data_IF_271056141091
#
_entry.id   IF_271056141091
#
_cell.length_a   1.000
_cell.length_b   1.000
_cell.length_c   1.000
_cell.angle_alpha   90.00
_cell.angle_beta   90.00
_cell.angle_gamma   90.00
#
_symmetry.space_group_name_H-M   'P 1'
#
loop_
_entity.id
_entity.type
_entity.pdbx_description
1 polymer ?
#
# COMPACT_ATOMS: atom_id res chain seq x y z
N UNK A 1 -4.74 12.44 -7.70
CA UNK A 1 -3.63 12.42 -8.61
C UNK A 1 -2.63 11.61 -8.61
N UNK A 2 -1.67 11.15 -7.38
CA UNK A 2 -0.67 10.46 -7.35
C UNK A 2 -1.04 8.68 -7.13
N UNK A 3 -2.32 8.69 -7.16
CA UNK A 3 -2.33 7.16 -6.84
C UNK A 3 -2.76 7.13 -8.46
N UNK A 4 -3.67 7.73 -9.15
CA UNK A 4 -3.92 7.51 -10.44
C UNK A 4 -2.21 7.32 -11.92
N UNK A 5 -1.27 8.62 -10.66
CA UNK A 5 -0.38 7.76 -11.58
C UNK A 5 0.61 6.44 -11.40
N UNK A 6 0.53 6.15 -10.00
CA UNK A 6 0.84 5.04 -9.44
C UNK A 6 -0.19 3.92 -9.52
N UNK A 7 -0.94 3.77 -10.27
CA UNK A 7 -1.94 3.03 -11.34
C UNK A 7 -1.13 2.81 -12.37
N UNK A 8 -1.06 4.01 -13.43
CA UNK A 8 -0.44 3.66 -14.64
C UNK A 8 1.11 3.11 -14.37
N UNK A 9 1.89 3.40 -13.52
CA UNK A 9 3.18 2.77 -13.25
C UNK A 9 3.39 1.43 -12.86
N UNK A 10 2.23 1.17 -11.76
CA UNK A 10 1.82 -0.65 -11.40
C UNK A 10 0.99 -1.51 -12.44
N UNK A 11 0.84 -0.80 -13.87
CA UNK A 11 0.18 -1.74 -14.51
C UNK A 11 -1.33 -2.01 -14.12
N UNK A 12 -2.15 -1.02 -13.55
CA UNK A 12 -3.26 -1.55 -12.94
C UNK A 12 -3.31 -2.19 -11.56
N UNK A 13 -2.09 -2.31 -10.97
CA UNK A 13 -2.12 -3.09 -9.72
C UNK A 13 -2.46 -2.54 -8.51
N UNK A 14 -1.64 -0.89 -8.33
CA UNK A 14 -2.24 -0.42 -7.37
C UNK A 14 -3.61 0.29 -8.42
N UNK A 15 -5.09 0.20 -7.65
CA UNK A 15 -6.13 1.10 -8.23
C UNK A 15 -7.06 1.53 -7.00
N UNK A 16 -7.31 2.18 -6.59
CA UNK A 16 -8.14 3.06 -5.82
C UNK A 16 -9.75 2.90 -6.08
N UNK A 17 -9.82 2.79 -6.95
CA UNK A 17 -11.36 2.73 -7.28
C UNK A 17 -11.61 0.37 -6.92
N UNK A 18 -10.94 0.13 -6.48
CA UNK A 18 -11.55 -1.30 -5.57
C UNK A 18 -12.11 -1.64 -4.38
N UNK A 19 -12.39 -0.59 -3.81
CA UNK A 19 -13.67 0.03 -2.83
C UNK A 19 -14.27 -1.25 -2.90
N UNK A 20 -15.57 -1.37 -3.51
CA UNK A 20 -16.56 -2.38 -4.00
C UNK A 20 -15.89 -3.95 -3.73
N UNK A 21 -14.83 -4.23 -3.82
CA UNK A 21 -13.88 -5.72 -3.56
C UNK A 21 -13.65 -5.32 -2.58
N UNK A 22 -13.15 -4.62 -1.87
CA UNK A 22 -12.44 -4.73 -0.48
C UNK A 22 -13.32 -4.80 0.28
N UNK A 23 -14.65 -4.17 0.11
CA UNK A 23 -16.40 -4.57 0.85
C UNK A 23 -16.81 -5.89 0.49
N UNK A 24 -16.59 -6.21 -0.45
CA UNK A 24 -17.23 -7.56 -0.63
C UNK A 24 -16.55 -8.24 -0.16
N UNK A 25 -14.72 -8.90 -0.05
CA UNK A 25 -14.61 -9.28 0.80
C UNK A 25 -14.23 -8.96 2.24
N UNK A 26 -15.01 -8.06 2.88
CA UNK A 26 -15.11 -8.43 4.13
C UNK A 26 -14.01 -7.25 4.93
N UNK A 27 -12.94 -6.77 4.42
CA UNK A 27 -12.07 -5.54 4.85
C UNK A 27 -12.13 -4.65 4.83
N UNK A 28 -13.25 -3.80 4.41
CA UNK A 28 -14.15 -2.58 4.33
C UNK A 28 -14.96 -2.19 5.32
N UNK A 29 -15.69 -1.11 5.34
CA UNK A 29 -16.76 -1.05 6.31
C UNK A 29 -18.11 -2.22 6.30
N UNK A 30 -18.11 -2.23 5.14
CA UNK A 30 -19.11 -3.80 5.03
C UNK A 30 -18.92 -4.74 6.10
N UNK A 31 -20.07 -5.13 6.40
CA UNK A 31 -20.64 -6.69 7.64
C UNK A 31 -19.55 -8.06 6.33
N UNK A 32 -18.56 -7.84 7.53
CA UNK A 32 -17.96 -9.15 7.22
C UNK A 32 -18.71 -11.08 6.92
N UNK A 33 -18.59 -10.95 5.29
CA UNK A 33 -19.04 -12.51 5.02
C UNK A 33 -18.32 -13.40 5.64
N UNK A 34 -18.99 -14.30 6.27
CA UNK A 34 -18.39 -15.72 6.32
C UNK A 34 -18.30 -16.80 5.42
N UNK A 35 -18.97 -16.55 4.19
CA UNK A 35 -18.60 -17.09 3.29
C UNK A 35 -17.87 -16.36 1.93
N UNK A 36 -17.29 -17.22 1.52
CA UNK A 36 -16.51 -16.86 0.19
C UNK A 36 -17.74 -16.43 -0.82
N UNK A 37 -17.31 -14.73 -1.43
CA UNK A 37 -18.58 -14.32 -2.79
C UNK A 37 -18.44 -14.99 -4.06
N UNK A 38 -19.66 -15.75 -4.53
CA UNK A 38 -19.92 -15.89 -5.65
C UNK A 38 -19.04 -15.29 -6.84
N UNK A 39 -19.19 -15.91 -8.37
CA UNK A 39 -18.44 -15.26 -8.94
C UNK A 39 -19.18 -14.32 -9.59
N UNK A 40 -20.78 -14.57 -9.57
CA UNK A 40 -21.89 -13.26 -9.82
C UNK A 40 -21.94 -12.35 -9.16
N UNK A 41 -21.61 -12.45 -7.85
CA UNK A 41 -21.54 -11.17 -6.88
C UNK A 41 -20.26 -10.02 -7.08
N UNK A 42 -18.76 -11.24 -7.30
CA UNK A 42 -17.92 -10.45 -7.49
C UNK A 42 -17.65 -9.80 -9.22
N UNK A 43 -18.23 -10.69 -10.46
CA UNK A 43 -18.38 -9.88 -10.94
C UNK A 43 -19.08 -8.70 -11.33
N UNK A 44 -20.13 -8.61 -10.85
CA UNK A 44 -21.37 -7.25 -10.13
C UNK A 44 -20.33 -5.92 -9.97
N UNK A 45 -19.79 -6.52 -8.56
CA UNK A 45 -19.01 -5.51 -8.16
C UNK A 45 -17.28 -5.11 -8.76
N UNK A 46 -16.85 -6.52 -9.50
CA UNK A 46 -16.16 -5.89 -10.75
C UNK A 46 -16.25 -4.74 -11.59
N UNK A 47 -17.78 -4.78 -12.15
CA UNK A 47 -18.20 -3.51 -12.98
C UNK A 47 -18.51 -2.38 -12.36
N UNK A 48 -18.13 -2.32 -11.18
CA UNK A 48 -18.36 -1.03 -10.65
C UNK A 48 -16.90 -0.74 -10.10
N UNK A 49 -15.72 -1.09 -10.75
CA UNK A 49 -14.56 -0.60 -10.80
C UNK A 49 -13.73 -0.13 -12.09
N UNK A 50 -12.69 0.52 -11.91
CA UNK A 50 -11.76 0.80 -12.60
C UNK A 50 -10.82 2.59 -12.35
N UNK A 51 -9.84 2.25 -12.48
CA UNK A 51 -9.55 3.95 -12.54
C UNK A 51 -9.81 4.81 -13.97
N UNK A 52 -9.86 4.40 -14.97
CA UNK A 52 -10.58 5.18 -15.87
C UNK A 52 -11.80 6.03 -15.54
N UNK A 53 -12.45 5.22 -14.67
CA UNK A 53 -13.55 5.94 -14.44
C UNK A 53 -13.28 7.03 -13.37
N UNK A 54 -12.16 7.08 -13.08
CA UNK A 54 -12.09 8.64 -12.83
C UNK A 54 -11.04 9.74 -13.00
N UNK A 55 -11.27 10.93 -13.28
CA UNK A 55 -10.36 11.84 -14.17
C UNK A 55 -10.71 13.18 -12.61
N UNK A 56 -9.67 13.66 -12.92
CA UNK A 56 -8.90 15.13 -12.01
C UNK A 56 -8.84 16.15 -12.80
N UNK A 57 -9.60 17.38 -12.80
CA UNK A 57 -9.26 18.61 -13.21
C UNK A 57 -9.02 19.46 -12.48
N UNK A 58 -7.54 20.07 -12.41
CA UNK A 58 -7.82 20.77 -11.33
C UNK A 58 -7.36 20.46 -10.01
N UNK A 59 -8.86 21.04 -9.22
CA UNK A 59 -9.12 20.52 -7.63
C UNK A 59 -10.75 20.10 -7.71
N UNK A 60 -10.95 19.51 -9.43
CA UNK A 60 -12.40 18.72 -9.02
C UNK A 60 -11.95 17.41 -9.66
N UNK A 61 -13.00 16.43 -8.86
CA UNK A 61 -12.66 14.89 -9.13
C UNK A 61 -14.32 15.05 -10.09
N UNK A 62 -13.98 13.95 -11.17
CA UNK A 62 -14.99 13.55 -11.57
C UNK A 62 -15.57 11.92 -12.01
N UNK A 63 -16.57 11.26 -12.21
CA UNK A 63 -16.33 10.03 -12.12
C UNK A 63 -17.87 10.00 -13.24
N UNK A 64 -17.48 9.12 -14.19
CA UNK A 64 -18.70 8.81 -15.67
C UNK A 64 -18.94 7.65 -14.96
N UNK A 65 -18.50 6.59 -14.25
CA UNK A 65 -19.27 5.46 -13.62
C UNK A 65 -20.11 5.84 -12.01
N UNK A 66 -21.55 6.30 -12.02
CA UNK A 66 -22.34 6.69 -10.70
C UNK A 66 -21.65 5.93 -9.44
N UNK A 67 -21.54 4.97 -9.49
CA UNK A 67 -21.54 3.24 -8.39
C UNK A 67 -19.73 3.19 -8.69
N UNK A 68 -18.87 3.92 -8.71
CA UNK A 68 -17.41 4.14 -8.60
C UNK A 68 -17.24 4.54 -6.88
N UNK A 69 -16.87 3.95 -6.23
CA UNK A 69 -16.25 4.22 -4.68
C UNK A 69 -14.84 3.93 -4.92
N UNK A 70 -14.64 5.11 -4.86
CA UNK A 70 -12.87 5.58 -4.15
C UNK A 70 -12.53 5.08 -2.82
N UNK A 71 -11.73 4.12 -2.74
CA UNK A 71 -10.88 4.19 -0.91
C UNK A 71 -9.03 4.46 -2.03
N UNK A 72 -8.83 5.28 -0.58
CA UNK A 72 -7.47 5.83 -0.18
C UNK A 72 -7.06 5.17 0.76
N UNK A 73 -7.39 3.92 0.97
CA UNK A 73 -6.25 3.06 2.53
C UNK A 73 -4.94 3.03 2.30
N UNK A 74 -4.49 3.06 1.28
CA UNK A 74 -3.23 2.53 0.63
C UNK A 74 -2.71 3.59 0.29
N UNK A 75 -2.42 4.66 0.51
CA UNK A 75 -1.94 6.13 -0.15
C UNK A 75 -2.38 7.19 0.97
N UNK A 76 -3.82 7.22 2.02
CA UNK A 76 -3.58 8.15 2.87
C UNK A 76 -3.18 8.66 4.01
N UNK A 77 -2.22 7.18 4.48
CA UNK A 77 -1.37 7.38 5.56
C UNK A 77 -0.07 7.76 5.87
N UNK A 78 0.36 7.28 4.23
CA UNK A 78 1.82 8.04 3.75
C UNK A 78 0.97 9.27 3.43
N UNK A 79 0.19 10.20 3.12
CA UNK A 79 0.01 11.48 2.79
C UNK A 79 0.22 12.41 3.97
N UNK A 80 -0.76 11.61 5.34
CA UNK A 80 -0.40 12.10 6.59
C UNK A 80 0.71 12.02 7.10
N UNK A 81 1.71 11.48 7.19
CA UNK A 81 3.07 11.02 7.72
C UNK A 81 3.55 12.60 6.85
N UNK A 82 3.79 12.94 5.50
CA UNK A 82 3.91 13.73 4.32
C UNK A 82 3.31 14.91 4.93
N UNK A 83 2.51 15.69 5.34
CA UNK A 83 1.82 16.65 5.88
C UNK A 83 2.27 17.10 7.65
N UNK A 84 2.72 15.71 8.15
CA UNK A 84 3.16 16.49 9.70
C UNK A 84 4.48 16.53 9.52
N UNK A 85 5.68 16.03 8.35
CA UNK A 85 7.00 16.19 7.87
C UNK A 85 7.33 17.17 7.52
N UNK A 86 6.01 18.29 6.64
CA UNK A 86 6.39 18.67 6.17
C UNK A 86 5.91 20.15 7.47
N UNK A 87 4.92 20.11 8.24
CA UNK A 87 4.50 21.10 9.55
C UNK A 87 5.76 21.17 10.30
N UNK A 88 6.21 20.19 10.50
CA UNK A 88 8.04 19.34 11.81
C UNK A 88 8.73 20.99 10.88
N UNK A 89 9.15 20.47 9.30
CA UNK A 89 9.91 21.23 8.89
C UNK A 89 10.08 23.25 8.53
N UNK A 90 8.28 23.15 8.58
CA UNK A 90 8.18 24.88 8.61
C UNK A 90 7.51 25.42 10.17
N UNK A 91 8.36 24.48 11.55
CA UNK A 91 8.17 24.82 12.31
C UNK A 91 10.30 24.92 13.18
N UNK A 92 10.83 24.47 11.81
CA UNK A 92 12.06 24.90 12.26
C UNK A 92 13.20 23.63 12.70
N UNK A 93 12.19 22.34 12.64
CA UNK A 93 12.82 21.16 13.38
C UNK A 93 13.43 20.26 11.85
N UNK A 94 14.48 20.16 12.29
CA UNK A 94 15.73 19.66 11.37
C UNK A 94 15.86 17.88 11.16
N UNK A 95 15.41 17.53 13.02
CA UNK A 95 15.95 16.06 13.33
C UNK A 95 14.39 15.46 13.59
N UNK A 96 14.21 14.78 12.94
CA UNK A 96 12.54 14.13 13.30
C UNK A 96 12.26 12.68 12.49
N UNK A 97 11.46 11.82 12.69
CA UNK A 97 10.95 10.45 12.50
C UNK A 97 9.33 10.85 12.68
N UNK A 98 8.63 10.53 11.61
CA UNK A 98 7.44 10.74 11.71
C UNK A 98 7.11 9.62 11.37
N UNK A 99 5.92 8.61 12.08
CA UNK A 99 5.34 7.02 11.83
C UNK A 99 3.59 7.69 11.67
N UNK A 100 2.80 6.41 10.97
CA UNK A 100 1.61 6.71 11.21
C UNK A 100 1.08 5.02 10.55
N UNK A 101 1.06 4.36 11.37
CA UNK A 101 0.16 3.26 10.60
C UNK A 101 1.44 1.93 10.30
N UNK A 102 2.44 2.34 10.41
CA UNK A 102 3.70 1.52 9.48
C UNK A 102 4.53 2.68 8.60
N UNK A 103 4.02 3.40 7.99
CA UNK A 103 4.76 4.74 7.23
C UNK A 103 5.18 5.82 8.04
N UNK A 104 6.54 6.13 7.28
CA UNK A 104 7.37 6.57 7.96
C UNK A 104 8.15 7.92 6.96
N UNK A 105 7.92 8.88 7.73
CA UNK A 105 9.12 9.96 6.99
C UNK A 105 10.34 10.50 8.18
N UNK A 106 11.62 9.99 7.80
CA UNK A 106 12.47 10.85 8.24
C UNK A 106 13.32 11.84 7.64
N UNK A 107 14.06 12.46 8.47
CA UNK A 107 15.38 13.36 8.63
C UNK A 107 16.00 13.77 9.95
N UNK A 108 17.26 14.27 9.27
CA UNK A 108 18.34 13.92 9.93
C UNK A 108 18.90 13.02 10.75
N UNK A 109 19.34 13.38 12.23
CA UNK A 109 19.91 12.46 13.22
C UNK A 109 19.03 12.12 14.09
N UNK A 110 18.83 11.10 15.12
CA UNK A 110 18.50 10.74 16.32
C UNK A 110 19.04 11.65 17.29
N UNK A 111 18.30 10.93 18.68
CA UNK A 111 19.05 11.86 19.77
C UNK A 111 20.57 11.49 20.32
N UNK A 112 21.27 10.31 19.56
CA UNK A 112 21.97 10.28 19.51
C UNK A 112 23.40 10.71 18.84
N UNK A 113 22.79 11.18 17.46
CA UNK A 113 23.91 12.20 16.55
C UNK A 113 23.58 11.14 15.66
N UNK A 114 23.13 10.00 15.16
CA UNK A 114 23.47 8.84 14.23
C UNK A 114 22.29 9.05 13.47
N UNK A 115 22.30 8.36 12.26
CA UNK A 115 20.69 8.44 11.20
C UNK A 115 20.05 7.82 11.99
N UNK A 116 18.71 7.82 11.69
CA UNK A 116 17.74 7.30 12.28
C UNK A 116 17.29 5.63 11.76
N UNK A 117 17.61 4.85 12.56
CA UNK A 117 17.20 3.01 12.38
C UNK A 117 16.29 2.57 12.33
N UNK A 118 15.68 1.80 11.33
CA UNK A 118 14.55 1.37 11.20
C UNK A 118 14.59 -0.04 11.00
N UNK A 119 13.58 -0.82 11.99
CA UNK A 119 13.70 -2.53 11.89
C UNK A 119 12.86 -2.33 10.52
N UNK A 120 12.77 -3.22 9.58
CA UNK A 120 12.48 -4.33 8.97
C UNK A 120 11.99 -5.63 9.10
N UNK A 121 10.82 -6.02 9.84
CA UNK A 121 10.52 -6.83 10.54
C UNK A 121 10.24 -8.07 9.38
N UNK A 122 10.77 -9.60 10.09
CA UNK A 122 10.46 -10.43 9.19
C UNK A 122 8.81 -11.08 9.45
N UNK A 123 8.42 -11.14 8.68
CA UNK A 123 6.57 -11.78 7.97
C UNK A 123 6.29 -13.19 9.14
N UNK A 124 6.73 -13.35 10.19
CA UNK A 124 6.14 -14.85 10.94
C UNK A 124 5.10 -13.98 12.44
N UNK A 125 3.68 -14.83 11.87
CA UNK A 125 2.64 -14.89 12.70
C UNK A 125 2.76 -14.76 13.77
N UNK A 126 3.55 -15.65 14.99
CA UNK A 126 4.03 -15.65 16.08
C UNK A 126 4.84 -15.09 16.91
N UNK A 127 5.81 -14.04 15.72
CA UNK A 127 6.62 -13.47 16.88
C UNK A 127 6.92 -12.17 16.15
N UNK A 128 7.30 -11.23 16.70
CA UNK A 128 8.13 -9.53 16.25
C UNK A 128 9.72 -10.02 15.90
N UNK A 129 10.01 -10.29 15.06
CA UNK A 129 11.49 -10.46 14.89
C UNK A 129 12.33 -9.68 13.32
N UNK A 130 13.26 -9.30 13.91
CA UNK A 130 14.03 -8.15 12.78
C UNK A 130 14.74 -9.03 12.15
N UNK A 131 14.40 -8.90 10.62
CA UNK A 131 14.65 -9.32 9.64
C UNK A 131 15.79 -8.06 9.21
N UNK A 132 16.14 -7.29 9.18
CA UNK A 132 17.07 -6.03 8.63
C UNK A 132 16.70 -4.66 9.36
N UNK A 133 18.25 -4.20 9.96
CA UNK A 133 18.18 -2.78 10.45
C UNK A 133 18.57 -2.08 9.16
N UNK A 134 17.50 -0.89 8.65
CA UNK A 134 18.18 0.13 7.80
C UNK A 134 18.28 1.66 8.44
N UNK A 135 19.29 2.45 7.57
CA UNK A 135 19.48 3.75 7.95
C UNK A 135 19.12 4.57 6.54
N UNK A 136 17.75 4.47 6.65
CA UNK A 136 17.63 5.31 4.93
C UNK A 136 17.64 6.97 5.00
N UNK A 137 18.26 7.67 5.71
CA UNK A 137 18.51 9.14 5.79
C UNK A 137 17.31 9.60 5.65
N UNK A 138 17.28 10.91 5.15
CA UNK A 138 16.34 11.68 4.62
C UNK A 138 15.39 11.08 3.45
N UNK A 139 14.59 10.06 3.94
CA UNK A 139 13.59 9.57 2.90
C UNK A 139 12.30 9.12 3.91
N UNK A 140 11.72 9.16 3.06
CA UNK A 140 10.31 7.79 3.50
C UNK A 140 10.20 6.28 3.45
N UNK A 141 9.18 6.24 4.32
CA UNK A 141 9.43 4.02 3.86
C UNK A 141 8.00 3.94 4.30
N UNK A 142 7.69 2.56 3.37
CA UNK A 142 6.23 2.40 3.38
C UNK A 142 6.92 0.62 3.38
N UNK A 143 5.86 0.09 4.53
CA UNK A 143 6.08 -1.59 4.18
C UNK A 143 4.33 -2.34 3.82
N UNK A 144 4.02 -2.89 2.89
CA UNK A 144 2.81 -3.60 2.56
C UNK A 144 3.29 -5.10 3.18
N UNK A 145 2.17 -5.54 3.86
CA UNK A 145 2.41 -7.01 3.92
C UNK A 145 0.73 -7.78 3.98
N UNK A 146 0.90 -9.22 3.98
CA UNK A 146 -0.35 -10.10 4.19
C UNK A 146 -0.13 -10.98 5.53
N UNK A 147 0.89 -11.04 6.02
CA UNK A 147 1.09 -11.78 7.34
C UNK A 147 -0.19 -11.47 8.62
N UNK A 148 -0.42 -10.07 8.48
CA UNK A 148 -0.94 -9.80 10.05
C UNK A 148 -2.64 -9.42 9.57
N UNK A 149 -2.82 -9.19 8.43
CA UNK A 149 -4.99 -9.33 8.31
C UNK A 149 -5.19 -9.85 6.59
N UNK A 150 -5.88 -10.90 7.64
CA UNK A 150 -6.28 -12.14 6.44
C UNK A 150 -7.22 -13.09 7.50
N UNK A 151 -8.41 -12.87 6.80
CA UNK A 151 -9.43 -14.78 7.08
C UNK A 151 -9.23 -15.82 6.36
N UNK A 152 -9.10 -16.82 7.17
CA UNK A 152 -9.22 -18.31 6.97
C UNK A 152 -10.75 -18.96 6.51
N UNK A 153 -11.45 -19.40 5.48
CA UNK A 153 -12.23 -20.17 4.69
C UNK A 153 -12.16 -21.22 4.22
N UNK A 154 -12.20 -22.57 4.53
CA UNK A 154 -12.01 -24.17 4.53
C UNK A 154 -10.42 -24.20 3.99
N UNK A 155 -9.70 -24.05 5.20
CA UNK A 155 -8.14 -24.40 5.10
C UNK A 155 -7.47 -23.24 4.59
N UNK A 156 -7.93 -22.00 3.36
CA UNK A 156 -7.61 -21.14 2.48
C UNK A 156 -7.37 -19.33 2.98
N UNK A 157 -5.76 -19.20 3.21
CA UNK A 157 -5.81 -17.81 4.03
C UNK A 157 -6.17 -16.64 2.59
N UNK A 158 -7.41 -15.43 3.15
CA UNK A 158 -7.85 -14.85 2.48
C UNK A 158 -6.68 -13.03 2.43
N UNK A 159 -5.81 -12.87 1.97
CA UNK A 159 -5.58 -11.30 2.37
C UNK A 159 -6.27 -10.38 2.16
N UNK A 160 -6.58 -8.78 2.96
CA UNK A 160 -7.14 -7.99 2.58
C UNK A 160 -6.69 -7.08 1.73
N UNK A 161 -5.67 -7.47 0.56
CA UNK A 161 -4.77 -6.84 -0.73
C UNK A 161 -5.65 -7.36 -2.29
N UNK A 162 -6.78 -7.04 -2.82
CA UNK A 162 -7.33 -7.39 -3.63
C UNK A 162 -6.49 -7.58 -5.31
N UNK A 163 -6.28 -8.30 -5.91
CA UNK A 163 -5.64 -8.10 -7.39
C UNK A 163 -6.82 -7.39 -8.28
N UNK A 164 -7.01 -6.49 -8.74
CA UNK A 164 -7.89 -5.90 -9.59
C UNK A 164 -8.17 -6.57 -10.74
N UNK A 165 -7.33 -7.34 -11.41
CA UNK A 165 -7.50 -7.96 -12.47
C UNK A 165 -8.41 -9.20 -11.96
N UNK A 166 -8.35 -9.80 -11.11
CA UNK A 166 -8.99 -11.02 -10.54
C UNK A 166 -10.14 -10.55 -9.41
N UNK A 167 -10.31 -9.82 -8.94
CA UNK A 167 -11.25 -9.05 -8.10
C UNK A 167 -10.93 -10.06 -6.91
N UNK A 168 -9.69 -10.74 -6.74
CA UNK A 168 -9.94 -11.48 -5.26
C UNK A 168 -8.70 -11.17 -5.00
N UNK A 169 -8.33 -11.54 -3.67
CA UNK A 169 -7.58 -11.48 -2.79
C UNK A 169 -6.23 -12.03 -3.45
N UNK A 170 -4.52 -10.99 -3.56
CA UNK A 170 -3.66 -12.17 -4.34
C UNK A 170 -3.41 -13.18 -4.01
N UNK A 171 -2.60 -13.87 -4.51
CA UNK A 171 -2.14 -15.42 -4.75
C UNK A 171 -0.95 -15.45 -5.14
N UNK A 172 0.25 -14.58 -4.13
CA UNK A 172 1.49 -15.10 -5.09
C UNK A 172 2.33 -15.34 -3.76
N UNK A 173 3.80 -15.57 -3.80
CA UNK A 173 4.69 -16.12 -2.73
C UNK A 173 5.40 -15.05 -1.82
N UNK A 174 5.31 -13.51 -2.61
CA UNK A 174 5.65 -12.19 -1.79
C UNK A 174 4.52 -11.99 -0.22
N UNK A 175 5.77 -12.03 0.86
CA UNK A 175 4.65 -11.55 1.74
C UNK A 175 5.21 -10.45 3.03
N UNK A 176 5.69 -10.03 2.07
CA UNK A 176 6.23 -8.21 2.16
C UNK A 176 6.50 -7.43 1.37
N UNK A 177 6.21 -5.99 1.34
CA UNK A 177 7.13 -4.78 0.52
C UNK A 177 7.31 -4.20 0.90
N UNK A 178 8.70 -3.72 1.34
CA UNK A 178 9.32 -2.09 1.91
C UNK A 178 9.91 -1.45 0.14
N UNK A 179 9.25 -0.17 0.52
CA UNK A 179 9.68 0.82 -0.52
C UNK A 179 10.08 2.19 0.56
N UNK A 180 11.20 2.93 -0.30
CA UNK A 180 11.77 3.96 0.08
C UNK A 180 11.15 4.55 -1.13
N UNK A 181 10.87 5.87 -0.26
CA UNK A 181 10.63 7.34 -1.66
C UNK A 181 11.28 8.51 -1.00
N UNK A 182 10.89 9.79 -1.43
CA UNK A 182 11.41 10.94 -0.88
C UNK A 182 9.75 10.99 0.04
N UNK A 183 8.95 10.74 -0.64
CA UNK A 183 7.44 11.01 -0.29
C UNK A 183 6.65 9.53 0.74
N UNK A 184 6.08 9.63 1.50
CA UNK A 184 5.73 8.82 2.01
C UNK A 184 4.20 8.34 1.63
N UNK A 185 3.54 9.30 1.19
CA UNK A 185 2.35 9.04 0.10
C UNK A 185 2.76 7.85 -1.27
N UNK A 186 4.27 8.43 -1.57
CA UNK A 186 4.37 7.62 -2.75
C UNK A 186 5.15 6.18 -2.38
N UNK A 187 6.02 5.87 -1.54
CA UNK A 187 6.10 4.40 -0.95
C UNK A 187 5.06 3.67 -0.52
N UNK A 188 3.65 4.66 0.38
CA UNK A 188 3.19 3.78 0.81
C UNK A 188 2.22 3.12 -0.75
N UNK A 189 2.23 4.02 -1.67
CA UNK A 189 0.97 3.36 -2.99
C UNK A 189 1.89 2.32 -3.58
N UNK A 190 3.16 2.94 -4.01
CA UNK A 190 4.44 1.27 -4.42
C UNK A 190 4.10 0.07 -3.44
N UNK A 191 4.36 0.18 -2.23
CA UNK A 191 4.30 -0.54 -1.64
C UNK A 191 3.43 -1.94 -1.47
N UNK A 192 1.92 -1.47 -1.89
CA UNK A 192 0.86 -2.58 -2.47
C UNK A 192 0.35 -2.39 -3.49
N UNK A 193 1.07 -1.10 -4.70
CA UNK A 193 1.10 -1.84 -5.97
C UNK A 193 2.17 -3.19 -6.43
N UNK A 194 3.27 -2.77 -6.31
CA UNK A 194 4.57 -3.48 -6.15
C UNK A 194 4.05 -5.14 -5.53
N UNK A 195 3.44 -5.37 -4.49
CA UNK A 195 3.06 -6.47 -3.66
C UNK A 195 2.06 -7.27 -4.54
N UNK A 196 0.94 -6.29 -5.16
CA UNK A 196 -0.01 -7.00 -6.07
C UNK A 196 0.43 -7.46 -7.45
N UNK A 197 1.33 -7.07 -8.10
CA UNK A 197 2.54 -7.44 -9.29
C UNK A 197 2.60 -8.26 -9.19
N UNK A 198 3.13 -8.95 -7.44
CA UNK A 198 4.08 -10.27 -7.33
C UNK A 198 5.55 -9.97 -7.35
N UNK A 199 6.42 -10.74 -7.43
CA UNK A 199 8.06 -10.61 -7.30
C UNK A 199 8.49 -10.06 -8.37
N UNK A 200 8.59 -10.91 -9.61
CA UNK A 200 8.82 -11.00 -11.16
C UNK A 200 8.58 -9.40 -11.50
N UNK A 201 7.13 -9.33 -11.84
CA UNK A 201 6.57 -7.46 -11.83
C UNK A 201 7.09 -6.73 -11.43
N UNK A 202 7.12 -6.92 -9.81
CA UNK A 202 7.29 -5.56 -9.04
C UNK A 202 8.63 -5.69 -8.82
N UNK A 203 9.87 -6.30 -8.68
CA UNK A 203 10.98 -6.28 -9.38
C UNK A 203 11.41 -5.08 -10.44
N UNK A 204 10.81 -6.00 -11.76
CA UNK A 204 11.07 -5.43 -13.04
C UNK A 204 10.59 -3.79 -13.09
N UNK A 205 9.47 -3.49 -12.77
CA UNK A 205 8.88 -2.40 -12.45
C UNK A 205 9.88 -1.47 -11.26
N UNK A 206 10.16 -1.67 -10.35
CA UNK A 206 10.95 -1.27 -9.16
C UNK A 206 12.61 -1.05 -9.85
N UNK A 207 12.96 -1.94 -10.50
CA UNK A 207 14.27 -1.61 -11.25
C UNK A 207 14.59 -0.42 -12.81
N UNK A 208 12.96 -0.81 -13.39
CA UNK A 208 12.99 -0.07 -14.70
C UNK A 208 13.00 1.86 -14.10
N UNK A 209 12.37 1.96 -12.82
CA UNK A 209 11.79 3.05 -12.44
C UNK A 209 13.38 3.62 -10.91
N UNK A 210 14.38 2.76 -10.51
CA UNK A 210 15.37 3.04 -9.73
C UNK A 210 14.55 3.44 -8.37
N UNK A 211 13.40 2.45 -7.95
CA UNK A 211 12.55 2.29 -6.70
C UNK A 211 13.21 1.91 -6.15
N UNK A 212 14.19 2.24 -4.95
CA UNK A 212 14.57 1.29 -4.05
C UNK A 212 13.57 0.11 -3.32
N UNK A 213 13.35 -0.90 -3.48
CA UNK A 213 12.29 -1.71 -2.58
C UNK A 213 13.02 -3.22 -2.09
N UNK A 214 12.96 -3.42 -1.48
CA UNK A 214 13.16 -4.89 -0.39
C UNK A 214 11.54 -5.47 -0.36
N UNK A 215 12.06 -6.86 -1.26
CA UNK A 215 10.91 -8.03 -1.22
C UNK A 215 11.15 -9.09 -0.22
N UNK A 216 10.33 -9.33 0.44
CA UNK A 216 10.43 -11.22 1.18
C UNK A 216 9.26 -12.01 0.62
N UNK A 217 9.92 -13.01 0.33
CA UNK A 217 9.15 -14.24 -0.36
C UNK A 217 9.33 -15.65 0.04
N UNK A 218 8.43 -16.21 0.13
CA UNK A 218 8.21 -17.61 0.69
C UNK A 218 8.57 -18.74 -0.12
#
# INVERSE_FOLDING_TARGET
>A
KEAIRLNGLTLGALDVTVGPLVNLWGFGPEARPDVVPTDEELAARKANTGIHHLSVDGNTLSKDLPNLYVDLSTIAKGWGVDVVADYLQSEGVQNFMVEVGGEMRLKGVNREGVPWRIAIEKPTVDERSIQEIIEPGDMAIATSGDYRNYFESNGVRYSHIINPRTGKPIHHKVVSVTVLDKSSMTADGLATGLMVLGEDKGMAIANENNIPVFMIVK
#
